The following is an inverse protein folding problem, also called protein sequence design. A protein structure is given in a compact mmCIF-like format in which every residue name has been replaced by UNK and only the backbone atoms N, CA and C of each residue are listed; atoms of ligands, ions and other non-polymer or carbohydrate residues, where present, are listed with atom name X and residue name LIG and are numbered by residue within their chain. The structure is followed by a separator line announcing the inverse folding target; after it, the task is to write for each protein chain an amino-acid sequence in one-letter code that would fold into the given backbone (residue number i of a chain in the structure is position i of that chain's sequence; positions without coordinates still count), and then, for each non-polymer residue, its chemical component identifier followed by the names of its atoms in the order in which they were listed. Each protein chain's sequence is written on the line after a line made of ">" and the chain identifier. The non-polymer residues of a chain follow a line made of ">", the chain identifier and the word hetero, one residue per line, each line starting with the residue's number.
data_IF_936368241149
#
_entry.id   IF_936368241149
#
_cell.length_a   1.000
_cell.length_b   1.000
_cell.length_c   1.000
_cell.angle_alpha   90.00
_cell.angle_beta   90.00
_cell.angle_gamma   90.00
#
_symmetry.space_group_name_H-M   'P 1'
#
loop_
_entity.id
_entity.type
_entity.pdbx_description
1 polymer ?
#
# COMPACT_ATOMS: atom_id res chain seq x y z
N UNK A 1 -63.23 38.93 -27.75
CA UNK A 1 -63.79 39.43 -26.76
C UNK A 1 -63.54 37.99 -25.74
N UNK A 2 -62.54 37.65 -24.71
CA UNK A 2 -63.04 37.10 -23.69
C UNK A 2 -61.66 37.18 -22.90
N UNK A 3 -61.75 37.60 -21.70
CA UNK A 3 -60.88 37.86 -20.52
C UNK A 3 -60.03 36.88 -19.87
N UNK A 4 -59.13 37.15 -19.70
CA UNK A 4 -57.79 36.47 -18.98
C UNK A 4 -58.68 36.24 -17.37
N UNK A 5 -58.42 34.36 -17.03
CA UNK A 5 -58.60 34.10 -15.82
C UNK A 5 -57.70 33.37 -15.54
N UNK A 6 -56.70 33.74 -14.36
CA UNK A 6 -55.66 33.20 -13.89
C UNK A 6 -56.51 32.02 -12.90
N UNK A 7 -55.91 30.98 -12.91
CA UNK A 7 -56.10 30.20 -12.27
C UNK A 7 -54.77 29.99 -11.58
N UNK A 8 -54.52 29.85 -10.18
CA UNK A 8 -53.52 29.25 -9.34
C UNK A 8 -54.13 28.38 -9.08
N UNK A 9 -53.53 26.61 -8.86
CA UNK A 9 -53.12 26.15 -8.94
C UNK A 9 -52.41 25.64 -7.34
N UNK A 10 -53.13 25.89 -6.35
CA UNK A 10 -52.16 25.63 -4.68
C UNK A 10 -52.00 23.66 -4.68
N UNK A 11 -50.52 24.16 -5.10
CA UNK A 11 -50.14 21.93 -4.78
C UNK A 11 -50.02 21.73 -2.87
N UNK A 12 -51.20 21.15 -2.76
CA UNK A 12 -50.89 21.21 -1.32
C UNK A 12 -49.97 19.50 -0.83
N UNK A 13 -49.08 19.68 -0.84
CA UNK A 13 -48.28 18.90 -0.46
C UNK A 13 -48.71 18.13 0.96
N UNK A 14 -49.55 16.61 0.77
CA UNK A 14 -49.79 15.83 1.62
C UNK A 14 -49.03 15.29 2.44
N UNK A 15 -48.23 16.18 3.56
CA UNK A 15 -46.90 15.08 4.56
C UNK A 15 -47.95 13.88 5.33
N UNK A 16 -47.39 12.60 4.69
CA UNK A 16 -47.75 11.30 4.96
C UNK A 16 -46.67 11.37 6.31
N UNK A 17 -47.61 11.79 7.42
CA UNK A 17 -47.04 11.18 8.86
C UNK A 17 -46.53 9.82 8.59
N UNK A 18 -45.37 8.97 8.53
CA UNK A 18 -44.87 7.89 8.97
C UNK A 18 -45.31 7.62 10.34
N UNK A 19 -46.17 6.78 11.20
CA UNK A 19 -46.42 6.43 12.12
C UNK A 19 -45.01 5.15 12.83
N UNK A 20 -44.80 6.07 13.29
CA UNK A 20 -43.30 5.09 14.19
C UNK A 20 -44.10 3.89 14.94
N UNK A 21 -44.29 2.73 13.84
CA UNK A 21 -44.30 1.54 14.65
C UNK A 21 -43.45 1.12 15.82
N UNK A 22 -43.53 1.45 17.01
CA UNK A 22 -42.79 0.81 17.97
C UNK A 22 -42.44 -0.66 18.10
N UNK A 23 -40.84 -0.87 17.23
CA UNK A 23 -40.55 -2.02 17.19
C UNK A 23 -39.69 -2.63 18.44
N UNK A 24 -40.23 -3.47 18.76
CA UNK A 24 -39.61 -4.21 20.18
C UNK A 24 -37.92 -4.07 19.84
N UNK A 25 -36.95 -3.76 21.16
CA UNK A 25 -35.95 -3.66 21.43
C UNK A 25 -35.30 -5.21 20.47
N UNK A 26 -33.86 -4.94 19.77
CA UNK A 26 -33.43 -6.01 19.04
C UNK A 26 -32.92 -6.99 20.34
N UNK A 27 -33.51 -8.21 20.54
CA UNK A 27 -32.71 -9.24 21.10
C UNK A 27 -32.84 -10.40 20.57
N UNK A 28 -31.58 -11.38 20.69
CA UNK A 28 -31.28 -12.36 20.37
C UNK A 28 -32.33 -13.81 20.39
N UNK A 29 -33.12 -13.95 18.94
CA UNK A 29 -34.07 -14.73 18.97
C UNK A 29 -35.20 -14.31 18.46
N UNK A 30 -35.28 -12.81 18.95
CA UNK A 30 -36.50 -12.17 18.51
C UNK A 30 -36.90 -12.27 17.06
N UNK A 31 -38.23 -12.01 16.85
CA UNK A 31 -38.43 -11.94 14.89
C UNK A 31 -37.83 -10.68 14.13
N UNK A 32 -37.75 -10.89 13.21
CA UNK A 32 -37.52 -10.04 12.30
C UNK A 32 -37.72 -10.20 11.36
N UNK A 33 -37.95 -8.39 10.38
CA UNK A 33 -38.62 -8.51 8.89
C UNK A 33 -38.03 -8.95 8.43
N UNK A 34 -36.76 -9.36 7.59
CA UNK A 34 -36.00 -9.12 6.58
C UNK A 34 -34.63 -9.95 6.92
N UNK A 35 -34.72 -11.37 6.07
CA UNK A 35 -32.85 -11.58 6.21
C UNK A 35 -32.16 -11.02 5.47
N UNK A 36 -30.68 -10.86 6.79
CA UNK A 36 -29.87 -10.19 6.21
C UNK A 36 -29.67 -8.67 6.83
N UNK A 37 -30.78 -8.00 7.64
CA UNK A 37 -30.95 -6.98 8.20
C UNK A 37 -30.77 -6.71 9.35
N UNK A 38 -29.37 -5.76 9.65
CA UNK A 38 -28.76 -5.34 10.29
C UNK A 38 -29.25 -4.98 11.43
N UNK A 39 -28.76 -5.00 12.93
CA UNK A 39 -29.27 -3.85 13.69
C UNK A 39 -28.01 -3.92 15.02
N UNK A 40 -27.79 -2.27 15.69
CA UNK A 40 -26.61 -2.30 16.98
C UNK A 40 -27.63 -1.79 17.80
N UNK A 41 -27.26 -2.52 19.02
CA UNK A 41 -27.55 -2.63 20.27
C UNK A 41 -26.55 -2.70 21.20
N UNK A 42 -26.55 -2.18 22.16
CA UNK A 42 -25.24 -2.32 23.16
C UNK A 42 -23.67 -2.54 22.99
N UNK A 43 -23.06 -1.83 21.71
CA UNK A 43 -21.99 -2.23 20.98
C UNK A 43 -21.78 -3.60 20.19
N UNK A 44 -23.09 -4.76 20.10
CA UNK A 44 -23.48 -5.70 20.02
C UNK A 44 -24.17 -5.38 18.26
N UNK A 45 -23.50 -6.46 17.26
CA UNK A 45 -24.63 -5.73 15.87
C UNK A 45 -24.99 -7.20 15.27
N UNK A 46 -26.26 -7.28 15.46
CA UNK A 46 -27.47 -8.35 14.97
C UNK A 46 -27.28 -8.32 13.64
N UNK A 47 -27.78 -9.49 13.00
CA UNK A 47 -28.16 -10.13 12.15
C UNK A 47 -29.19 -11.12 11.72
N UNK A 48 -30.45 -10.49 10.84
CA UNK A 48 -31.08 -11.08 11.16
C UNK A 48 -31.22 -12.90 10.05
N UNK A 49 -31.70 -13.77 10.60
CA UNK A 49 -31.09 -15.27 10.31
C UNK A 49 -32.54 -16.16 10.19
N UNK A 50 -32.50 -16.77 8.96
CA UNK A 50 -33.42 -18.15 8.59
C UNK A 50 -32.92 -19.00 9.73
N UNK A 51 -33.55 -19.27 10.64
CA UNK A 51 -33.80 -20.31 11.57
C UNK A 51 -34.92 -21.42 11.31
N UNK A 52 -34.82 -22.85 10.91
CA UNK A 52 -35.84 -23.32 10.99
C UNK A 52 -36.70 -22.61 10.09
N UNK A 53 -36.93 -22.23 9.89
CA UNK A 53 -38.47 -21.92 8.63
C UNK A 53 -38.51 -20.08 9.06
N UNK A 54 -38.27 -19.62 10.18
CA UNK A 54 -38.56 -18.64 11.10
C UNK A 54 -37.28 -17.30 10.79
N UNK A 55 -38.03 -15.86 10.52
CA UNK A 55 -36.75 -15.16 10.89
C UNK A 55 -36.67 -14.68 11.93
N UNK A 56 -35.38 -14.65 12.51
CA UNK A 56 -35.08 -14.15 13.83
C UNK A 56 -33.23 -13.70 14.04
N UNK A 57 -33.61 -12.83 15.14
CA UNK A 57 -32.05 -12.24 15.04
C UNK A 57 -30.84 -13.32 15.83
N UNK A 58 -29.75 -12.66 15.09
CA UNK A 58 -28.70 -13.84 15.55
C UNK A 58 -28.09 -13.77 17.31
N UNK A 59 -27.73 -14.63 17.52
CA UNK A 59 -26.57 -14.07 18.66
C UNK A 59 -25.61 -12.27 18.93
N UNK A 60 -25.69 -11.77 17.98
CA UNK A 60 -25.16 -10.59 17.76
C UNK A 60 -23.49 -10.82 17.81
N UNK A 61 -22.82 -9.96 16.86
CA UNK A 61 -21.01 -9.92 17.05
C UNK A 61 -20.57 -8.29 17.61
N UNK A 62 -20.09 -8.49 19.02
CA UNK A 62 -19.37 -7.21 19.45
C UNK A 62 -18.59 -6.51 18.39
N UNK A 63 -19.17 -5.06 17.90
CA UNK A 63 -18.48 -4.19 17.47
C UNK A 63 -18.17 -3.78 18.02
N UNK A 64 -16.13 -3.69 17.71
CA UNK A 64 -15.10 -2.43 18.38
C UNK A 64 -15.43 -1.33 17.88
N UNK A 65 -16.30 -0.34 19.36
CA UNK A 65 -16.49 0.73 19.06
C UNK A 65 -15.61 1.80 18.19
N UNK A 66 -16.45 2.60 17.05
CA UNK A 66 -15.59 3.50 16.76
C UNK A 66 -15.41 4.84 17.65
N UNK A 67 -14.10 4.63 17.47
CA UNK A 67 -13.44 5.84 18.72
C UNK A 67 -13.69 7.02 17.54
N UNK A 68 -15.27 8.10 18.14
CA UNK A 68 -15.51 9.08 17.24
C UNK A 68 -14.47 10.27 17.47
N UNK A 69 -14.13 10.73 16.59
CA UNK A 69 -12.92 11.55 16.07
C UNK A 69 -13.91 13.18 16.48
N UNK A 70 -13.81 13.71 17.64
CA UNK A 70 -14.31 15.19 17.73
C UNK A 70 -14.13 15.77 17.24
N UNK A 71 -15.47 16.64 16.45
CA UNK A 71 -15.03 17.41 15.51
C UNK A 71 -14.82 19.03 16.09
N UNK A 72 -13.86 19.52 16.30
CA UNK A 72 -13.60 20.82 17.24
C UNK A 72 -14.60 21.49 16.37
N UNK A 73 -16.06 22.53 16.79
CA UNK A 73 -16.37 23.54 16.92
C UNK A 73 -15.75 24.66 16.74
N UNK A 74 -15.57 25.34 15.42
CA UNK A 74 -14.60 26.45 15.43
C UNK A 74 -15.16 27.70 16.49
N UNK A 75 -14.44 27.64 17.32
CA UNK A 75 -14.18 29.04 18.68
C UNK A 75 -13.61 30.32 17.47
N UNK A 76 -14.37 31.30 17.50
CA UNK A 76 -14.00 32.47 17.28
C UNK A 76 -13.13 33.29 18.01
N UNK A 77 -11.52 33.40 17.32
CA UNK A 77 -11.12 33.78 17.97
C UNK A 77 -11.13 35.82 18.15
N UNK A 78 -10.59 36.11 19.42
CA UNK A 78 -11.10 37.87 19.37
C UNK A 78 -9.93 38.81 18.92
N UNK A 79 -10.13 39.46 18.18
CA UNK A 79 -9.34 40.66 17.44
C UNK A 79 -7.91 41.31 18.46
N UNK A 80 -6.31 40.90 17.63
CA UNK A 80 -5.69 41.41 18.18
C UNK A 80 -5.65 43.21 17.96
N UNK A 81 -5.71 43.90 19.06
CA UNK A 81 -4.73 44.87 18.72
C UNK A 81 -3.90 45.35 18.34
N UNK A 82 -3.55 46.32 17.18
CA UNK A 82 -2.34 46.82 16.91
C UNK A 82 -1.50 48.07 17.79
N UNK A 83 -0.55 47.19 18.79
CA UNK A 83 0.24 47.61 19.40
C UNK A 83 1.42 48.51 18.68
N UNK A 84 1.85 49.56 18.56
CA UNK A 84 3.28 50.57 18.01
C UNK A 84 4.10 50.21 18.04
N UNK A 85 5.20 50.08 17.31
CA UNK A 85 6.33 50.39 16.70
C UNK A 85 7.16 51.22 17.79
N UNK A 86 8.90 50.49 17.87
CA UNK A 86 9.65 51.92 18.22
C UNK A 86 10.64 51.26 17.28
N UNK A 87 11.08 51.98 15.87
CA UNK A 87 12.40 52.88 15.70
C UNK A 87 13.54 51.92 15.85
N UNK A 88 14.02 51.73 14.37
CA UNK A 88 15.39 51.14 14.74
C UNK A 88 16.15 52.99 14.54
N UNK A 89 17.71 51.56 15.80
CA UNK A 89 18.87 52.63 15.62
C UNK A 89 19.92 52.25 15.56
N UNK A 90 20.82 52.74 14.77
CA UNK A 90 21.61 51.57 13.96
C UNK A 90 23.19 51.22 14.90
N UNK A 91 23.49 49.98 14.65
CA UNK A 91 24.92 49.40 15.34
C UNK A 91 25.94 49.51 14.79
N UNK A 92 26.98 50.19 15.23
CA UNK A 92 28.30 50.87 14.48
C UNK A 92 29.16 49.51 13.68
N UNK A 93 29.58 49.62 13.02
CA UNK A 93 30.93 49.45 11.73
C UNK A 93 31.85 48.80 13.02
N UNK A 94 32.28 47.61 12.70
CA UNK A 94 34.06 47.21 12.82
C UNK A 94 34.71 48.02 11.82
N UNK A 95 36.17 48.54 12.96
CA UNK A 95 36.75 49.29 12.26
C UNK A 95 38.16 48.09 11.83
N UNK A 96 38.88 48.56 10.80
CA UNK A 96 40.01 47.68 9.85
C UNK A 96 41.18 47.60 10.85
N UNK A 97 41.57 46.90 11.29
CA UNK A 97 43.16 46.72 11.80
C UNK A 97 44.24 46.27 10.88
N UNK A 98 45.09 46.92 10.41
CA UNK A 98 45.75 46.44 9.71
C UNK A 98 47.45 46.07 10.53
N UNK A 99 48.41 45.01 10.38
CA UNK A 99 49.90 45.32 10.08
C UNK A 99 50.71 45.29 10.94
N UNK A 100 51.79 45.59 11.31
CA UNK A 100 52.77 44.39 10.78
C UNK A 100 53.94 43.85 11.96
N UNK A 101 54.19 42.87 11.84
CA UNK A 101 55.62 42.51 12.03
C UNK A 101 56.18 41.05 11.73
N UNK A 102 57.67 41.04 11.41
CA UNK A 102 57.93 39.92 10.52
C UNK A 102 59.28 39.24 11.31
N UNK A 103 59.58 37.96 10.58
CA UNK A 103 61.09 37.61 10.20
C UNK A 103 61.39 36.77 11.57
N UNK A 104 62.30 35.83 11.53
CA UNK A 104 62.58 34.70 10.01
C UNK A 104 62.96 33.54 10.66
N UNK A 105 62.20 32.61 9.30
CA UNK A 105 63.49 31.98 8.37
C UNK A 105 64.78 30.79 9.12
N UNK A 106 64.56 29.41 8.78
CA UNK A 106 65.75 28.51 8.58
C UNK A 106 65.34 27.13 8.88
N UNK A 107 65.70 27.36 7.69
CA UNK A 107 66.27 25.47 7.18
C UNK A 107 64.90 24.51 6.90
N UNK A 108 65.24 23.21 6.34
CA UNK A 108 66.11 22.95 4.98
C UNK A 108 64.71 22.58 3.68
N UNK A 109 64.87 22.57 2.72
CA UNK A 109 64.31 21.72 1.45
C UNK A 109 65.43 20.67 1.15
N UNK A 110 64.92 19.50 0.20
CA UNK A 110 65.91 18.56 -0.56
C UNK A 110 64.70 17.48 -0.81
N UNK A 111 64.13 17.75 -2.40
CA UNK A 111 63.49 16.96 -2.93
C UNK A 111 64.89 15.82 -3.73
N UNK A 112 64.83 14.59 -4.25
CA UNK A 112 64.36 14.48 -5.87
C UNK A 112 63.18 13.12 -6.02
N UNK A 113 61.94 13.57 -6.16
CA UNK A 113 61.46 12.49 -7.93
C UNK A 113 62.78 12.42 -8.74
N UNK A 114 62.26 10.87 -8.74
CA UNK A 114 63.08 10.05 -9.92
C UNK A 114 61.75 9.14 -10.52
N UNK A 115 61.34 9.58 -11.71
CA UNK A 115 60.46 8.36 -12.69
C UNK A 115 61.51 9.11 -13.96
N UNK A 116 62.33 8.74 -14.83
CA UNK A 116 61.41 7.45 -15.55
C UNK A 116 62.39 6.11 -15.62
N UNK A 117 62.15 4.59 -16.08
CA UNK A 117 61.87 4.48 -17.94
C UNK A 117 61.49 2.80 -18.08
N UNK A 118 61.12 2.28 -19.25
CA UNK A 118 60.57 1.36 -19.42
C UNK A 118 61.52 0.08 -20.00
N UNK A 119 61.66 -1.02 -19.99
CA UNK A 119 61.93 -1.96 -21.12
C UNK A 119 61.35 -3.31 -20.78
N UNK A 120 60.93 -3.83 -21.66
CA UNK A 120 60.93 -5.05 -22.44
C UNK A 120 59.79 -6.16 -21.79
N UNK A 121 59.04 -6.68 -22.62
CA UNK A 121 58.63 -7.40 -23.55
C UNK A 121 59.52 -9.32 -23.38
N UNK A 122 58.47 -9.86 -22.78
CA UNK A 122 58.29 -11.03 -23.16
C UNK A 122 57.08 -11.71 -22.41
N UNK A 123 56.34 -12.49 -23.83
CA UNK A 123 56.12 -13.38 -24.49
C UNK A 123 54.75 -13.83 -24.70
N UNK A 124 54.33 -13.93 -26.22
CA UNK A 124 52.85 -14.57 -25.90
C UNK A 124 52.75 -15.87 -25.77
N UNK A 125 51.51 -16.10 -24.81
CA UNK A 125 51.46 -17.63 -24.50
C UNK A 125 50.72 -18.15 -25.77
N UNK A 126 50.54 -19.55 -25.74
CA UNK A 126 49.81 -19.68 -27.06
C UNK A 126 48.45 -20.07 -27.00
N UNK A 127 47.81 -19.71 -27.61
CA UNK A 127 46.25 -19.70 -28.07
C UNK A 127 45.70 -21.06 -27.71
N UNK A 128 45.07 -21.45 -27.09
CA UNK A 128 44.03 -22.59 -26.89
C UNK A 128 43.06 -22.67 -28.11
N UNK A 129 43.16 -23.09 -29.00
CA UNK A 129 41.97 -22.97 -30.51
C UNK A 129 40.32 -23.64 -29.32
N UNK A 130 39.55 -22.82 -30.08
CA UNK A 130 38.37 -22.86 -29.88
C UNK A 130 37.18 -24.86 -29.85
N UNK A 131 37.03 -25.04 -28.99
CA UNK A 131 36.37 -26.67 -28.57
C UNK A 131 35.60 -25.91 -30.22
N UNK A 132 34.99 -27.14 -31.03
CA UNK A 132 33.64 -27.08 -32.00
C UNK A 132 32.45 -26.35 -31.09
N UNK A 133 32.35 -25.40 -31.90
CA UNK A 133 30.57 -25.35 -31.12
C UNK A 133 29.87 -26.07 -31.30
N UNK A 134 29.03 -26.72 -30.37
CA UNK A 134 28.10 -27.73 -30.37
C UNK A 134 26.74 -26.88 -30.70
N UNK A 135 26.40 -26.86 -31.73
CA UNK A 135 24.96 -26.10 -32.43
C UNK A 135 23.97 -26.78 -31.37
N UNK A 136 23.15 -25.69 -30.46
CA UNK A 136 22.05 -25.54 -29.73
C UNK A 136 20.54 -26.28 -30.97
N UNK A 137 20.42 -27.43 -30.57
CA UNK A 137 19.09 -27.61 -30.84
C UNK A 137 18.39 -27.04 -30.48
N UNK A 138 17.34 -27.15 -31.58
CA UNK A 138 15.77 -26.06 -31.25
C UNK A 138 15.54 -26.35 -29.73
N UNK A 139 15.37 -25.59 -28.75
CA UNK A 139 14.28 -25.76 -27.40
C UNK A 139 12.93 -26.30 -28.44
N UNK A 140 12.26 -27.24 -27.70
CA UNK A 140 11.22 -27.69 -28.27
C UNK A 140 9.92 -26.17 -27.82
N UNK A 141 9.74 -25.20 -28.79
CA UNK A 141 8.42 -24.61 -28.50
C UNK A 141 7.82 -25.12 -27.39
N UNK A 142 7.48 -25.11 -26.58
CA UNK A 142 6.24 -25.35 -26.01
C UNK A 142 5.04 -24.48 -26.37
N UNK A 143 4.57 -24.60 -27.02
CA UNK A 143 3.21 -24.17 -27.18
C UNK A 143 1.99 -24.71 -27.49
N UNK A 144 1.63 -24.72 -26.27
CA UNK A 144 0.35 -25.96 -25.69
C UNK A 144 -0.39 -24.84 -24.74
N UNK A 145 -0.94 -23.86 -25.26
CA UNK A 145 -2.20 -22.85 -24.94
C UNK A 145 -3.29 -23.72 -24.59
N UNK A 146 -3.77 -24.75 -23.90
CA UNK A 146 -4.66 -24.49 -22.57
C UNK A 146 -5.04 -23.30 -22.46
N UNK A 147 -6.41 -23.39 -22.65
CA UNK A 147 -7.58 -22.37 -22.07
C UNK A 147 -7.02 -22.43 -20.53
N UNK A 148 -5.80 -22.46 -19.58
CA UNK A 148 -5.63 -22.19 -18.06
C UNK A 148 -5.95 -20.80 -18.11
N UNK A 149 -5.94 -20.44 -17.00
CA UNK A 149 -5.89 -19.26 -15.98
C UNK A 149 -5.63 -18.07 -16.61
N UNK A 150 -4.32 -17.87 -17.12
CA UNK A 150 -3.40 -17.26 -18.07
C UNK A 150 -4.24 -16.24 -19.23
N UNK A 151 -4.91 -16.79 -19.84
CA UNK A 151 -5.67 -16.69 -20.81
C UNK A 151 -6.71 -16.23 -20.76
N UNK A 152 -7.28 -14.94 -21.55
CA UNK A 152 -8.36 -13.76 -21.61
C UNK A 152 -9.42 -14.75 -21.12
N UNK A 153 -10.31 -14.39 -19.96
CA UNK A 153 -11.69 -15.25 -19.52
C UNK A 153 -11.48 -16.53 -19.32
N UNK A 154 -10.53 -16.86 -19.29
CA UNK A 154 -9.93 -18.44 -18.55
C UNK A 154 -10.83 -18.22 -16.73
N UNK A 155 -11.43 -19.13 -16.01
CA UNK A 155 -12.11 -18.95 -14.52
C UNK A 155 -10.64 -19.93 -13.97
N UNK A 156 -10.27 -18.85 -13.27
CA UNK A 156 -9.34 -19.55 -12.08
C UNK A 156 -9.89 -20.28 -10.26
N UNK A 157 -8.50 -20.87 -10.25
CA UNK A 157 -8.30 -21.61 -9.05
C UNK A 157 -7.33 -21.66 -8.17
N UNK A 158 -7.43 -21.56 -7.13
CA UNK A 158 -6.00 -21.59 -6.24
C UNK A 158 -5.29 -22.31 -6.63
N UNK A 159 -3.78 -21.68 -7.09
CA UNK A 159 -2.46 -22.61 -7.25
C UNK A 159 -2.47 -22.52 -8.97
N UNK A 160 -3.42 -21.91 -9.37
CA UNK A 160 -3.12 -21.52 -11.13
C UNK A 160 -2.07 -20.49 -11.17
N UNK A 161 -1.50 -21.04 -12.69
CA UNK A 161 -0.60 -19.32 -13.12
C UNK A 161 -1.41 -18.07 -13.45
N UNK A 162 -1.55 -17.61 -13.21
CA UNK A 162 -2.88 -16.21 -13.22
C UNK A 162 -2.11 -15.14 -14.54
N UNK A 163 -2.59 -14.52 -15.47
CA UNK A 163 -1.92 -13.46 -16.55
C UNK A 163 -0.69 -12.87 -16.25
N UNK A 164 -0.76 -12.50 -14.91
CA UNK A 164 0.69 -11.96 -14.66
C UNK A 164 1.85 -13.02 -14.18
N UNK A 165 1.31 -13.95 -14.53
CA UNK A 165 2.80 -15.34 -14.67
C UNK A 165 2.88 -15.16 -13.26
N UNK A 166 2.07 -15.04 -12.26
CA UNK A 166 2.21 -15.29 -10.51
C UNK A 166 1.38 -16.41 -10.53
N UNK A 167 1.07 -16.61 -9.22
CA UNK A 167 -0.29 -18.11 -8.31
C UNK A 167 -1.27 -16.61 -8.13
N UNK A 168 -2.21 -17.63 -8.28
CA UNK A 168 -3.63 -17.03 -8.09
C UNK A 168 -3.58 -17.73 -6.49
N UNK A 169 -3.96 -17.12 -5.45
CA UNK A 169 -4.19 -17.42 -3.89
C UNK A 169 -5.29 -16.88 -3.61
N UNK A 170 -6.26 -16.57 -3.99
CA UNK A 170 -7.82 -16.35 -3.95
C UNK A 170 -8.44 -16.23 -4.91
N UNK A 171 -9.75 -16.83 -4.74
CA UNK A 171 -10.95 -16.50 -5.52
C UNK A 171 -12.08 -16.13 -4.68
N UNK A 172 -12.46 -14.91 -5.23
CA UNK A 172 -13.63 -14.33 -4.13
C UNK A 172 -14.77 -14.75 -4.52
N UNK A 173 -15.14 -15.39 -3.36
CA UNK A 173 -17.10 -15.43 -3.18
C UNK A 173 -18.16 -14.45 -3.33
N UNK A 174 -18.20 -14.47 -4.83
CA UNK A 174 -19.66 -13.94 -5.06
C UNK A 174 -18.61 -12.68 -5.46
N UNK A 175 -19.29 -11.16 -5.52
CA UNK A 175 -18.60 -9.65 -5.68
C UNK A 175 -18.32 -9.05 -4.10
N UNK A 176 -17.82 -9.52 -3.54
CA UNK A 176 -17.51 -9.20 -2.00
C UNK A 176 -17.00 -8.19 -2.05
N UNK A 177 -15.82 -7.96 -2.55
CA UNK A 177 -14.59 -6.71 -2.20
C UNK A 177 -14.81 -5.90 -3.49
N UNK A 178 -15.37 -6.15 -4.65
CA UNK A 178 -15.35 -5.04 -5.84
C UNK A 178 -15.78 -6.09 -7.13
N UNK A 179 -15.51 -5.31 -8.32
CA UNK A 179 -15.40 -5.77 -9.74
C UNK A 179 -14.75 -6.70 -10.09
N UNK A 180 -13.33 -7.30 -9.42
CA UNK A 180 -12.44 -7.89 -9.69
C UNK A 180 -13.10 -9.52 -9.10
N UNK A 181 -12.47 -10.25 -9.84
CA UNK A 181 -13.13 -12.01 -8.89
C UNK A 181 -11.79 -12.96 -8.40
N UNK A 182 -10.03 -12.51 -8.64
CA UNK A 182 -9.07 -13.61 -8.46
C UNK A 182 -8.11 -12.56 -8.12
N UNK A 183 -7.23 -13.06 -7.32
CA UNK A 183 -5.96 -12.34 -6.81
C UNK A 183 -5.36 -13.10 -7.12
N UNK A 184 -3.81 -12.62 -7.29
CA UNK A 184 -2.71 -13.28 -7.89
C UNK A 184 -1.21 -12.23 -7.07
N UNK A 185 -0.48 -13.35 -6.71
CA UNK A 185 0.81 -12.92 -6.36
C UNK A 185 2.05 -12.86 -7.23
N UNK A 186 2.75 -12.47 -7.58
CA UNK A 186 3.98 -12.65 -8.00
C UNK A 186 4.76 -13.68 -7.72
N UNK A 187 5.85 -14.23 -8.51
CA UNK A 187 6.92 -15.32 -8.09
C UNK A 187 7.52 -14.74 -7.35
N UNK A 188 8.53 -15.88 -6.39
CA UNK A 188 9.19 -15.25 -5.41
C UNK A 188 10.74 -14.76 -6.13
N UNK A 189 10.84 -15.00 -7.50
CA UNK A 189 11.62 -14.37 -8.33
C UNK A 189 11.38 -13.21 -8.98
N UNK A 190 10.65 -12.57 -8.69
CA UNK A 190 9.96 -11.49 -9.23
C UNK A 190 10.59 -9.99 -9.28
N UNK A 191 12.07 -9.74 -8.84
CA UNK A 191 12.73 -8.40 -8.85
C UNK A 191 14.32 -9.53 -9.11
N UNK A 192 14.67 -11.08 -10.22
CA UNK A 192 15.85 -11.08 -10.43
C UNK A 192 16.19 -12.11 -9.52
N UNK A 193 15.27 -13.03 -9.50
CA UNK A 193 15.90 -14.48 -8.33
C UNK A 193 15.36 -13.93 -6.85
N UNK A 194 15.29 -13.07 -5.96
CA UNK A 194 15.19 -13.03 -4.91
C UNK A 194 13.55 -11.98 -4.58
N UNK A 195 12.99 -12.19 -3.75
CA UNK A 195 12.08 -10.82 -2.65
C UNK A 195 13.07 -9.61 -2.35
N UNK A 196 12.95 -8.30 -2.57
CA UNK A 196 13.72 -7.50 -2.18
C UNK A 196 13.29 -6.93 -1.03
N UNK A 197 14.07 -6.38 0.28
CA UNK A 197 13.87 -5.86 0.91
C UNK A 197 13.78 -4.26 1.10
N UNK A 198 12.93 -3.86 1.68
CA UNK A 198 12.69 -2.08 1.11
C UNK A 198 11.73 -1.21 1.98
N UNK A 199 12.24 0.11 2.26
CA UNK A 199 11.52 0.89 2.88
C UNK A 199 9.76 0.86 2.99
N UNK A 200 8.76 1.35 3.62
CA UNK A 200 7.74 1.01 3.18
C UNK A 200 7.33 2.45 2.56
N UNK A 201 7.77 3.26 3.59
CA UNK A 201 7.57 4.77 3.52
C UNK A 201 8.29 5.84 4.58
N UNK A 202 8.87 7.22 4.13
CA UNK A 202 9.58 7.39 5.57
C UNK A 202 8.67 8.10 5.85
N UNK A 203 9.12 8.34 7.56
CA UNK A 203 8.26 9.02 7.99
C UNK A 203 7.67 10.05 7.74
N UNK A 204 5.79 9.97 7.81
CA UNK A 204 5.38 11.49 6.93
C UNK A 204 4.90 11.92 8.02
N UNK A 205 4.25 13.37 8.23
CA UNK A 205 3.60 13.86 9.09
C UNK A 205 2.50 13.74 8.82
N UNK A 206 2.09 13.43 7.73
CA UNK A 206 0.11 13.80 7.23
C UNK A 206 -0.34 11.83 8.06
N UNK A 207 -1.52 11.32 8.02
CA UNK A 207 -2.13 10.16 7.14
C UNK A 207 -1.95 9.59 6.01
N UNK A 208 -2.05 8.97 5.53
CA UNK A 208 -1.32 8.35 4.17
C UNK A 208 -3.11 7.89 3.76
N UNK A 209 -4.10 7.58 4.12
CA UNK A 209 -5.83 8.24 4.21
C UNK A 209 -6.06 6.07 3.63
N UNK A 210 -4.88 5.13 4.05
CA UNK A 210 -5.30 3.26 3.71
C UNK A 210 -6.16 3.32 4.53
N UNK A 211 -6.48 1.79 4.30
CA UNK A 211 -7.53 1.03 4.71
C UNK A 211 -6.63 -0.31 5.23
N UNK A 212 -6.90 -1.55 5.88
CA UNK A 212 -6.75 -2.19 6.08
C UNK A 212 -7.78 -3.67 5.02
N UNK A 213 -8.59 -3.22 4.94
CA UNK A 213 -9.87 -4.11 4.57
C UNK A 213 -8.98 -5.17 2.69
N UNK A 214 -9.44 -6.00 2.33
CA UNK A 214 -9.24 -7.05 1.33
C UNK A 214 -10.09 -6.13 0.01
N UNK A 215 -9.01 -5.87 -0.51
CA UNK A 215 -9.61 -5.05 -2.11
C UNK A 215 -9.07 -3.62 -2.37
N UNK A 216 -8.25 -3.09 -0.74
CA UNK A 216 -7.74 -2.08 -0.69
C UNK A 216 -6.70 -1.94 -1.17
N UNK A 217 -5.92 -2.83 -1.69
CA UNK A 217 -4.28 -2.77 -1.72
C UNK A 217 -3.62 -1.87 -2.72
N UNK A 218 -4.72 -1.67 -4.01
CA UNK A 218 -4.10 -0.55 -5.27
C UNK A 218 -5.02 0.77 -4.49
N UNK A 219 -5.49 1.06 -3.91
CA UNK A 219 -6.03 2.31 -3.77
C UNK A 219 -4.86 2.80 -2.75
N UNK A 220 -4.80 1.93 -1.46
CA UNK A 220 -3.66 2.15 -0.84
C UNK A 220 -2.73 2.22 -1.30
N UNK A 221 -2.17 1.47 -2.58
CA UNK A 221 -0.67 1.72 -2.53
C UNK A 221 -0.83 3.25 -3.75
N UNK A 222 -1.47 3.80 -4.73
CA UNK A 222 -1.72 4.70 -5.36
C UNK A 222 -1.61 6.26 -3.92
N UNK A 223 -2.13 5.84 -2.94
CA UNK A 223 -2.52 6.89 -1.89
C UNK A 223 -0.94 6.98 -1.30
N UNK A 224 -0.55 6.01 -1.27
CA UNK A 224 1.37 6.09 -0.52
C UNK A 224 2.33 6.20 -1.67
N UNK A 225 1.88 5.71 -2.95
CA UNK A 225 2.69 6.53 -3.90
C UNK A 225 2.56 8.33 -4.00
N UNK A 226 1.78 8.44 -4.10
CA UNK A 226 1.59 10.05 -4.22
C UNK A 226 1.64 10.60 -2.98
N UNK A 227 1.74 10.45 -1.61
CA UNK A 227 1.83 10.84 -0.62
C UNK A 227 3.49 10.92 -0.12
N UNK A 228 4.35 9.84 -0.47
CA UNK A 228 5.57 9.18 -0.03
C UNK A 228 6.57 9.69 -1.32
N UNK A 229 6.63 11.22 -1.23
CA UNK A 229 7.16 11.58 -1.81
C UNK A 229 8.76 12.79 -1.00
N UNK A 230 10.20 12.13 -1.15
CA UNK A 230 10.72 12.69 -0.55
C UNK A 230 12.19 12.29 -1.82
N UNK A 231 12.69 13.28 -2.25
CA UNK A 231 14.44 13.40 -2.52
C UNK A 231 14.86 12.40 -2.91
N UNK A 232 15.06 11.43 -3.67
CA UNK A 232 15.74 10.27 -4.12
C UNK A 232 15.48 8.90 -3.54
N UNK A 233 14.82 9.04 -2.29
CA UNK A 233 14.62 7.71 -1.58
C UNK A 233 13.03 7.00 -2.01
N UNK A 234 12.32 7.86 -3.18
CA UNK A 234 10.81 7.56 -3.62
C UNK A 234 11.19 6.20 -4.47
N UNK A 235 12.54 6.15 -5.24
CA UNK A 235 12.69 5.23 -6.29
C UNK A 235 12.67 3.46 -5.06
N UNK A 236 12.66 3.89 -4.06
CA UNK A 236 12.86 2.60 -2.73
C UNK A 236 11.06 1.98 -1.94
N UNK A 237 10.29 3.04 -2.09
CA UNK A 237 9.05 2.96 -1.50
C UNK A 237 8.37 1.75 -1.68
N UNK A 238 8.11 0.91 -0.63
CA UNK A 238 7.36 -0.22 -1.11
C UNK A 238 6.73 -0.34 -1.77
N UNK A 239 5.26 0.62 -1.91
CA UNK A 239 4.33 0.43 -2.53
C UNK A 239 4.50 0.99 -4.21
N UNK A 240 5.89 1.91 -4.29
CA UNK A 240 6.45 2.25 -5.21
C UNK A 240 6.90 1.16 -6.32
N UNK A 241 7.84 0.37 -5.39
CA UNK A 241 8.70 -1.25 -5.49
C UNK A 241 7.68 -1.85 -6.53
N UNK A 242 6.41 -2.22 -5.51
CA UNK A 242 5.53 -2.94 -5.93
C UNK A 242 4.91 -2.60 -7.24
N UNK A 243 4.33 -1.66 -7.32
CA UNK A 243 3.40 -0.98 -8.37
C UNK A 243 3.95 -0.68 -10.18
N UNK A 244 6.00 -1.14 -9.89
CA UNK A 244 6.91 -0.96 -10.84
C UNK A 244 7.00 -2.26 -11.67
N UNK A 245 6.72 -3.56 -10.52
CA UNK A 245 6.99 -4.64 -11.31
C UNK A 245 5.88 -4.87 -12.47
N UNK A 246 6.62 -5.43 -13.37
CA UNK A 246 5.52 -5.99 -14.78
C UNK A 246 5.35 -7.31 -15.22
N UNK A 247 5.67 -8.35 -14.44
CA UNK A 247 5.13 -9.68 -14.62
C UNK A 247 4.18 -10.04 -15.51
N UNK A 248 4.43 -10.79 -16.64
CA UNK A 248 3.36 -11.36 -17.92
C UNK A 248 2.63 -9.78 -18.39
N UNK A 249 3.50 -8.66 -18.46
CA UNK A 249 3.28 -7.58 -19.36
C UNK A 249 2.65 -6.80 -18.36
N UNK A 250 2.06 -6.98 -17.73
CA UNK A 250 0.96 -6.26 -16.46
C UNK A 250 1.73 -5.24 -15.92
N UNK A 251 0.83 -4.21 -15.58
CA UNK A 251 1.07 -2.66 -14.92
C UNK A 251 0.17 -2.27 -13.92
N UNK A 252 -1.15 -3.01 -13.55
CA UNK A 252 -1.78 -3.47 -12.35
C UNK A 252 -1.49 -3.80 -10.74
N UNK A 253 0.02 -4.45 -10.95
CA UNK A 253 0.54 -4.76 -9.43
C UNK A 253 0.61 -3.84 -8.44
N UNK A 254 0.41 -4.16 -7.25
CA UNK A 254 0.19 -3.27 -5.83
C UNK A 254 0.82 -3.89 -4.71
N UNK A 255 1.11 -3.31 -3.81
CA UNK A 255 1.31 -3.76 -2.05
C UNK A 255 0.15 -4.18 -1.66
N UNK A 256 -0.10 -5.55 -1.08
CA UNK A 256 -0.78 -5.58 -0.82
C UNK A 256 -1.66 -5.03 0.63
N UNK A 257 -2.56 -4.37 0.96
CA UNK A 257 -3.43 -4.69 2.11
C UNK A 257 -3.30 -4.99 3.20
N UNK A 258 -3.09 -4.99 4.20
CA UNK A 258 -3.31 -5.83 5.55
C UNK A 258 -3.74 -7.12 5.55
N UNK A 259 -5.34 -7.40 5.38
CA UNK A 259 -5.95 -8.15 5.24
C UNK A 259 -5.66 -8.94 3.84
N UNK A 260 -5.10 -8.46 2.97
CA UNK A 260 -4.86 -9.40 1.44
C UNK A 260 -3.57 -9.90 1.83
N UNK A 261 -2.58 -9.04 2.59
CA UNK A 261 -1.98 -10.36 3.01
C UNK A 261 -1.57 -11.34 4.21
N UNK A 262 -3.15 -11.20 4.94
CA UNK A 262 -3.71 -12.52 5.32
C UNK A 262 -4.31 -13.54 4.41
N UNK A 263 -4.72 -13.41 3.56
CA UNK A 263 -5.23 -14.16 2.65
C UNK A 263 -3.79 -15.29 2.21
N UNK A 264 -2.86 -14.18 1.73
CA UNK A 264 -1.45 -14.74 1.05
C UNK A 264 -1.14 -15.46 2.19
N UNK A 265 -0.84 -15.44 3.24
CA UNK A 265 -0.80 -16.27 4.72
C UNK A 265 -0.80 -17.39 4.32
N UNK A 266 -2.55 -17.19 4.61
CA UNK A 266 -3.67 -18.73 4.70
C UNK A 266 -3.17 -19.75 3.72
N UNK A 267 -2.29 -19.16 1.97
CA UNK A 267 -1.80 -19.68 1.44
C UNK A 267 0.16 -19.93 1.23
N UNK A 268 0.45 -20.02 2.50
CA UNK A 268 1.77 -19.61 2.69
C UNK A 268 2.54 -21.23 1.79
N UNK A 269 2.20 -22.42 2.13
CA UNK A 269 2.55 -23.37 1.39
C UNK A 269 2.59 -23.54 -0.47
N UNK A 270 1.59 -22.75 -0.31
CA UNK A 270 1.27 -23.04 -1.94
C UNK A 270 2.67 -22.01 -2.82
N UNK A 271 2.83 -20.98 -2.04
CA UNK A 271 3.83 -19.58 -2.58
C UNK A 271 5.13 -19.76 -2.01
N UNK A 272 5.25 -20.88 -1.64
CA UNK A 272 6.63 -21.27 -0.50
C UNK A 272 7.57 -20.84 0.71
N UNK A 273 6.48 -20.02 1.37
CA UNK A 273 6.67 -19.34 2.90
C UNK A 273 6.14 -20.24 3.47
N UNK A 274 6.41 -20.85 4.06
CA UNK A 274 6.74 -22.37 5.50
C UNK A 274 7.74 -21.44 6.48
N UNK A 275 8.71 -20.74 6.26
CA UNK A 275 10.18 -20.63 7.22
C UNK A 275 9.42 -19.52 7.61
N UNK A 276 9.43 -19.25 9.08
CA UNK A 276 9.62 -17.97 9.65
C UNK A 276 11.13 -16.96 9.86
N UNK A 277 10.76 -15.96 10.05
CA UNK A 277 11.88 -14.81 9.87
C UNK A 277 11.90 -13.80 8.99
N UNK A 278 10.77 -13.68 8.05
CA UNK A 278 10.59 -12.91 6.74
C UNK A 278 9.33 -12.05 7.22
N UNK A 279 9.33 -10.85 7.68
CA UNK A 279 8.20 -9.99 7.86
C UNK A 279 8.05 -9.13 6.35
N UNK A 280 6.63 -8.84 5.88
CA UNK A 280 6.60 -8.52 4.83
C UNK A 280 5.63 -6.93 5.27
N UNK A 281 5.88 -5.89 4.27
CA UNK A 281 5.44 -4.61 4.54
C UNK A 281 3.72 -5.05 3.60
N UNK A 282 2.60 -4.31 4.14
CA UNK A 282 1.70 -4.15 4.07
C UNK A 282 1.31 -2.91 3.69
N UNK A 283 0.09 -2.10 2.41
CA UNK A 283 -0.10 -0.89 1.94
C UNK A 283 -1.16 -0.60 2.90
N UNK A 284 -1.11 -1.19 4.51
CA UNK A 284 -1.80 -0.42 5.57
C UNK A 284 -0.60 0.68 6.50
N UNK A 285 -1.57 1.29 6.55
CA UNK A 285 -0.85 2.58 7.57
C UNK A 285 -1.76 2.00 9.06
N UNK A 286 -0.60 1.99 10.17
CA UNK A 286 -1.39 1.77 11.04
C UNK A 286 -1.29 3.37 12.13
N UNK A 287 -0.39 4.28 12.39
CA UNK A 287 -0.22 4.99 12.64
C UNK A 287 0.83 6.44 11.59
N UNK A 288 0.83 7.93 11.90
CA UNK A 288 1.60 8.14 11.22
C UNK A 288 3.15 8.43 11.02
N UNK A 289 3.75 7.19 12.02
CA UNK A 289 4.88 6.94 11.61
C UNK A 289 5.00 5.14 12.33
N UNK A 290 3.73 4.80 11.87
CA UNK A 290 4.01 3.02 11.25
C UNK A 290 2.67 2.43 10.48
N UNK A 291 3.50 1.11 9.73
CA UNK A 291 2.82 0.58 9.05
C UNK A 291 2.84 -0.54 9.75
N UNK A 292 1.45 -1.64 9.00
CA UNK A 292 1.02 -2.85 9.35
C UNK A 292 2.32 -4.21 8.40
N UNK A 293 2.99 -5.36 9.08
CA UNK A 293 3.78 -5.97 8.50
C UNK A 293 3.54 -7.03 9.14
N UNK A 294 3.71 -8.15 8.31
CA UNK A 294 3.80 -9.67 8.38
C UNK A 294 4.61 -10.19 8.35
N UNK A 295 4.32 -11.64 9.01
CA UNK A 295 5.75 -12.60 9.01
C UNK A 295 4.74 -13.71 8.14
N UNK A 296 5.01 -13.81 6.75
CA UNK A 296 4.24 -15.10 5.94
C UNK A 296 4.45 -16.27 6.50
N UNK A 297 5.44 -16.99 7.06
CA UNK A 297 5.60 -17.90 7.77
C UNK A 297 4.83 -18.21 8.99
N UNK A 298 4.85 -17.19 9.53
CA UNK A 298 3.92 -17.15 11.12
C UNK A 298 2.53 -17.09 10.85
N UNK A 299 2.21 -15.90 10.19
CA UNK A 299 1.09 -15.03 10.38
C UNK A 299 1.53 -14.01 11.39
N UNK A 300 1.90 -14.04 11.95
CA UNK A 300 2.48 -13.23 13.11
C UNK A 300 2.39 -11.41 12.51
N UNK A 301 1.31 -11.02 12.78
CA UNK A 301 1.17 -9.31 12.48
C UNK A 301 1.64 -8.28 13.37
N UNK A 302 2.93 -6.86 13.10
CA UNK A 302 3.04 -6.47 14.00
C UNK A 302 2.74 -5.04 13.48
N UNK A 303 2.87 -3.84 14.00
CA UNK A 303 2.87 -2.83 13.78
C UNK A 303 4.44 -2.18 13.59
N UNK A 304 5.09 -1.50 12.84
CA UNK A 304 6.27 -1.53 12.37
C UNK A 304 6.74 0.17 11.85
N UNK A 305 7.80 0.57 12.74
CA UNK A 305 8.30 1.90 12.57
C UNK A 305 8.39 1.69 11.34
N UNK A 306 8.07 2.90 10.01
CA UNK A 306 7.87 3.29 9.06
C UNK A 306 9.77 4.29 8.36
N UNK A 307 10.16 3.05 7.36
CA UNK A 307 11.83 3.35 7.48
C UNK A 307 12.27 2.19 7.33
N UNK A 308 11.84 1.14 8.05
CA UNK A 308 12.86 -0.18 8.14
C UNK A 308 12.55 -0.60 6.76
N UNK A 309 13.46 -1.39 6.59
CA UNK A 309 13.87 -2.80 5.44
C UNK A 309 12.72 -3.60 5.78
N UNK A 310 11.85 -4.19 4.83
CA UNK A 310 11.11 -5.46 4.85
C UNK A 310 10.65 -6.10 4.03
N UNK A 311 10.66 -7.37 3.40
CA UNK A 311 10.18 -8.04 2.15
C UNK A 311 8.97 -7.17 1.73
N UNK A 312 8.95 -7.40 0.44
CA UNK A 312 7.55 -6.94 -0.39
C UNK A 312 7.27 -7.80 -1.17
N UNK A 313 5.71 -8.66 -1.56
CA UNK A 313 5.67 -9.39 -2.57
C UNK A 313 4.54 -8.45 -3.33
N UNK A 314 4.74 -8.20 -4.67
CA UNK A 314 3.65 -7.64 -5.65
C UNK A 314 2.03 -8.62 -5.39
N UNK A 315 0.75 -7.85 -5.43
CA UNK A 315 0.06 -9.02 -5.84
C UNK A 315 -0.76 -7.98 -6.92
N UNK A 316 -2.05 -8.14 -7.12
CA UNK A 316 -2.96 -7.78 -8.46
C UNK A 316 -4.06 -8.48 -8.91
N UNK A 317 -4.87 -7.83 -8.64
CA UNK A 317 -6.77 -8.35 -8.87
C UNK A 317 -7.21 -8.37 -10.28
N UNK A 318 -7.92 -9.28 -11.05
CA UNK A 318 -8.28 -9.29 -12.20
C UNK A 318 -9.32 -9.79 -12.44
N UNK A 319 -9.82 -10.33 -13.20
CA UNK A 319 -11.52 -11.04 -13.91
C UNK A 319 -12.34 -10.65 -13.49
#
# INVERSE_FOLDING_TARGET
>A
MLRRVLVIAISVALFISSTSMAQGAVKTGATCSKVGKTSTVDGKKYTCIKVKGKLVWNKGVVVKKPVVKVTATPTTSPTATPTATPTATPIATPKPSASPSASPSTTASATPSQSPAPTASSTPSPTSAPAPSVTPTPSPTVSSSSLGCASAGGSCVVGDTGPGGGVVFYVQPGTTFGSWKYLEVAPSTWNGENEPVVPFCPPTFTSLLTSVLTGKGLTNTSAIITQCVTTSADSFVAAKVASNYRGGGKSDWYLPSKDELALLYDKRTIIGKTSSGAQYWSSSQDSLVKSWAMDLGTGVTSSEVNGRDMYIRPIRTFG
#
